data_IF_187872171503
#
_entry.id   IF_187872171503
#
_cell.length_a   1.000
_cell.length_b   1.000
_cell.length_c   1.000
_cell.angle_alpha   90.00
_cell.angle_beta   90.00
_cell.angle_gamma   90.00
#
_symmetry.space_group_name_H-M   'P 1'
#
loop_
_entity.id
_entity.type
_entity.pdbx_description
1 polymer ?
#
# COMPACT_ATOMS: atom_id res chain seq x y z
N UNK A 1 -5.02 3.18 -6.40
CA UNK A 1 -4.36 4.45 -6.50
C UNK A 1 -4.61 4.96 -7.97
N UNK A 2 -4.01 4.73 -8.95
CA UNK A 2 -4.57 5.24 -10.59
C UNK A 2 -5.86 5.48 -10.84
N UNK A 3 -7.15 4.86 -10.51
CA UNK A 3 -8.25 4.41 -10.43
C UNK A 3 -9.15 5.80 -9.81
N UNK A 4 -8.32 5.81 -8.30
CA UNK A 4 -9.03 7.04 -6.96
C UNK A 4 -8.81 8.62 -7.75
N UNK A 5 -7.29 8.78 -8.85
CA UNK A 5 -7.08 9.46 -9.07
C UNK A 5 -7.39 9.95 -10.48
N UNK A 6 -8.34 9.39 -10.84
CA UNK A 6 -9.28 9.41 -12.23
C UNK A 6 -8.42 9.22 -13.43
N UNK A 7 -7.25 8.84 -13.31
CA UNK A 7 -6.41 8.40 -14.56
C UNK A 7 -6.20 7.09 -14.85
N UNK A 8 -6.54 7.27 -16.54
CA UNK A 8 -6.73 5.82 -17.30
C UNK A 8 -4.84 5.39 -17.84
N UNK A 9 -4.69 4.74 -16.93
CA UNK A 9 -3.67 4.05 -17.25
C UNK A 9 -3.45 2.01 -16.89
N UNK A 10 -2.73 1.60 -18.52
CA UNK A 10 -2.90 0.00 -18.49
C UNK A 10 -1.65 -0.29 -17.48
N UNK A 11 -1.90 -1.33 -16.58
CA UNK A 11 -1.43 -1.67 -15.30
C UNK A 11 -0.65 -3.39 -15.89
N UNK A 12 0.44 -3.27 -16.03
CA UNK A 12 1.45 -4.52 -16.41
C UNK A 12 1.70 -5.32 -15.17
N UNK A 13 1.57 -6.64 -15.10
CA UNK A 13 1.86 -7.53 -13.99
C UNK A 13 3.07 -7.88 -14.49
N UNK A 14 4.14 -8.04 -13.49
CA UNK A 14 5.89 -8.00 -14.41
C UNK A 14 6.32 -9.04 -12.40
N UNK A 15 7.18 -10.17 -12.85
CA UNK A 15 7.66 -10.69 -11.36
C UNK A 15 8.75 -9.45 -11.08
N UNK A 16 9.24 -10.09 -9.91
CA UNK A 16 10.75 -9.16 -9.51
C UNK A 16 11.90 -9.35 -10.05
N UNK A 17 12.35 -10.36 -10.71
CA UNK A 17 13.08 -10.38 -11.41
C UNK A 17 13.23 -10.08 -13.11
N UNK A 18 11.73 -9.54 -13.51
CA UNK A 18 11.88 -9.12 -15.11
C UNK A 18 12.20 -7.39 -14.32
N UNK A 19 11.70 -6.64 -13.21
CA UNK A 19 12.14 -5.28 -12.73
C UNK A 19 14.17 -4.99 -12.61
N UNK A 20 14.23 -6.26 -12.22
CA UNK A 20 15.97 -5.88 -12.07
C UNK A 20 16.79 -4.86 -11.27
N UNK A 21 16.10 -5.24 -9.75
CA UNK A 21 16.61 -4.49 -8.37
C UNK A 21 17.49 -4.99 -8.03
N UNK A 22 18.65 -3.95 -7.46
CA UNK A 22 20.01 -4.60 -7.25
C UNK A 22 20.01 -5.35 -5.62
N UNK A 23 18.42 -5.06 -5.04
CA UNK A 23 18.65 -5.16 -3.37
C UNK A 23 17.14 -6.30 -3.50
N UNK A 24 17.70 -7.18 -2.43
CA UNK A 24 16.79 -7.95 -2.51
C UNK A 24 15.54 -7.39 -1.53
N UNK A 25 14.26 -8.36 -2.26
CA UNK A 25 12.82 -7.85 -1.43
C UNK A 25 12.20 -8.93 -1.22
N UNK A 26 11.65 -8.55 0.54
CA UNK A 26 11.06 -9.89 0.97
C UNK A 26 9.96 -10.44 -0.09
N UNK A 27 9.58 -11.38 0.06
CA UNK A 27 8.46 -11.86 -0.58
C UNK A 27 6.78 -11.56 0.13
N UNK A 28 7.23 -11.41 1.11
CA UNK A 28 5.67 -11.03 1.97
C UNK A 28 6.50 -9.88 3.67
N UNK A 29 5.77 -8.93 3.39
CA UNK A 29 6.39 -7.74 4.60
C UNK A 29 4.90 -7.21 4.94
N UNK A 30 3.98 -8.00 4.85
CA UNK A 30 2.56 -7.62 5.94
C UNK A 30 3.26 -7.73 7.25
N UNK A 31 2.42 -6.22 8.43
CA UNK A 31 3.27 -6.62 9.42
C UNK A 31 1.72 -6.67 10.63
N UNK A 32 1.87 -7.75 11.26
CA UNK A 32 0.61 -7.52 12.34
C UNK A 32 1.42 -6.21 13.09
N UNK A 33 -0.55 -6.06 13.91
CA UNK A 33 -0.70 -4.58 14.54
C UNK A 33 -0.84 -4.74 15.85
N UNK A 34 0.07 -6.18 16.50
CA UNK A 34 -0.30 -6.51 17.41
C UNK A 34 -0.03 -5.66 18.71
N UNK A 35 0.96 -4.87 18.76
CA UNK A 35 1.42 -3.47 20.06
C UNK A 35 0.11 -3.23 20.01
N UNK A 36 -0.09 -2.32 18.91
CA UNK A 36 -1.32 -1.58 18.84
C UNK A 36 -2.82 -2.22 19.80
N UNK A 37 -2.86 -3.39 19.07
CA UNK A 37 -3.99 -4.12 19.99
C UNK A 37 -3.99 -4.25 21.37
N UNK A 38 -2.65 -4.54 21.63
CA UNK A 38 -2.68 -4.71 23.02
C UNK A 38 -2.78 -4.05 24.25
N UNK A 39 -1.83 -2.79 23.71
CA UNK A 39 -2.25 -1.39 24.51
C UNK A 39 -3.56 -0.31 24.12
N UNK A 40 -4.62 -1.61 23.49
CA UNK A 40 -5.82 -0.58 23.76
C UNK A 40 -5.86 0.79 22.23
N UNK A 41 -4.87 0.46 21.55
CA UNK A 41 -5.14 2.17 20.81
C UNK A 41 -6.29 1.39 19.91
N UNK A 42 -6.61 2.69 18.92
CA UNK A 42 -7.30 2.48 17.88
C UNK A 42 -7.17 1.54 16.60
N UNK A 43 -7.76 0.92 16.02
CA UNK A 43 -6.90 -0.17 14.76
C UNK A 43 -6.45 0.82 14.08
N UNK A 44 -5.49 0.47 12.85
CA UNK A 44 -5.14 0.93 11.81
C UNK A 44 -6.62 1.17 10.58
N UNK A 45 -6.41 2.24 10.21
CA UNK A 45 -7.83 1.64 8.82
C UNK A 45 -7.74 1.51 8.01
N UNK A 46 -8.30 0.96 7.45
CA UNK A 46 -8.04 -0.21 5.98
C UNK A 46 -7.19 0.98 4.86
N UNK A 47 -6.04 0.08 4.10
CA UNK A 47 -4.81 1.03 3.59
C UNK A 47 -5.93 1.87 1.87
N UNK A 48 -7.13 1.10 1.45
CA UNK A 48 -8.05 1.92 0.64
C UNK A 48 -8.69 3.15 1.46
N UNK A 49 -8.95 3.12 2.47
CA UNK A 49 -9.10 4.57 3.43
C UNK A 49 -8.94 5.88 3.20
N UNK A 50 -7.44 5.56 3.65
CA UNK A 50 -6.23 6.05 3.97
C UNK A 50 -5.73 6.71 2.89
N UNK A 51 -5.97 6.17 1.62
CA UNK A 51 -5.18 6.58 0.16
C UNK A 51 -6.35 7.30 -0.46
N UNK A 52 -7.45 7.18 -0.25
CA UNK A 52 -8.66 7.87 -0.85
C UNK A 52 -8.81 9.04 -0.52
N UNK A 53 -8.62 9.46 1.12
CA UNK A 53 -8.12 10.45 1.90
C UNK A 53 -7.03 11.16 1.46
N UNK A 54 -6.17 10.68 1.21
CA UNK A 54 -4.72 11.14 0.73
C UNK A 54 -5.14 12.06 -0.55
N UNK A 55 -5.31 11.15 -1.19
CA UNK A 55 -5.36 11.70 -2.76
C UNK A 55 -6.43 13.11 -3.03
N UNK A 56 -7.28 12.85 -1.83
CA UNK A 56 -8.50 14.29 -1.77
C UNK A 56 -7.64 15.12 -1.34
N UNK A 57 -6.93 14.89 0.08
CA UNK A 57 -6.20 15.94 0.67
C UNK A 57 -5.15 17.11 -0.62
N UNK A 58 -4.60 16.37 -1.36
CA UNK A 58 -3.42 16.68 -2.42
C UNK A 58 -3.99 17.00 -3.75
N UNK A 59 -5.03 17.10 -4.04
CA UNK A 59 -5.63 16.86 -5.25
C UNK A 59 -6.13 18.79 -5.52
#
# INVERSE_FOLDING_TARGET
>A
MFQEIGTSVTILLVKTEEYGVKVERSYYSVLQHLCLKLNGFAPMRKWEEALREYVIETS
#
